data_IF_155527911878
#
_entry.id   IF_155527911878
#
_cell.length_a   1.000
_cell.length_b   1.000
_cell.length_c   1.000
_cell.angle_alpha   90.00
_cell.angle_beta   90.00
_cell.angle_gamma   90.00
#
_symmetry.space_group_name_H-M   'P 1'
#
loop_
_entity.id
_entity.type
_entity.pdbx_description
1 polymer ?
#
# COMPACT_ATOMS: atom_id res chain seq x y z
N UNK A 1 45.35 -47.83 -31.05
CA UNK A 1 46.23 -46.63 -31.13
C UNK A 1 45.04 -45.89 -29.95
N UNK A 2 45.24 -46.53 -28.39
CA UNK A 2 46.04 -45.74 -27.77
C UNK A 2 45.39 -44.30 -27.09
N UNK A 3 45.34 -44.06 -26.16
CA UNK A 3 45.21 -44.50 -24.75
C UNK A 3 44.63 -43.80 -23.56
N UNK A 4 44.01 -43.85 -22.49
CA UNK A 4 44.00 -43.81 -21.30
C UNK A 4 42.96 -42.07 -20.75
N UNK A 5 41.86 -42.93 -19.89
CA UNK A 5 41.20 -42.17 -18.84
C UNK A 5 42.16 -41.10 -18.18
N UNK A 6 41.24 -40.08 -17.17
CA UNK A 6 41.54 -39.39 -16.21
C UNK A 6 42.25 -39.16 -15.55
N UNK A 7 43.18 -38.10 -15.02
CA UNK A 7 44.13 -37.52 -13.84
C UNK A 7 42.91 -37.27 -12.52
N UNK A 8 43.21 -37.83 -11.18
CA UNK A 8 42.88 -37.72 -10.34
C UNK A 8 43.75 -37.34 -9.57
N UNK A 9 43.75 -36.20 -8.60
CA UNK A 9 44.11 -35.56 -6.96
C UNK A 9 45.09 -35.04 -7.10
N UNK A 10 45.34 -33.87 -6.33
CA UNK A 10 45.46 -33.50 -5.35
C UNK A 10 45.05 -32.73 -4.48
N UNK A 11 44.39 -32.74 -2.91
CA UNK A 11 43.72 -31.59 -2.39
C UNK A 11 44.51 -30.71 -1.55
N UNK A 12 43.94 -29.22 -0.89
CA UNK A 12 44.07 -28.71 0.44
C UNK A 12 44.81 -27.53 -0.07
N UNK A 13 44.58 -26.30 0.25
CA UNK A 13 44.81 -25.03 0.55
C UNK A 13 43.35 -24.18 -0.04
N UNK A 14 42.84 -23.27 1.12
CA UNK A 14 42.92 -23.00 2.25
C UNK A 14 41.87 -23.06 2.96
N UNK A 15 41.64 -23.81 4.13
CA UNK A 15 40.45 -23.35 5.12
C UNK A 15 40.89 -22.17 5.89
N UNK A 16 40.09 -20.96 5.62
CA UNK A 16 39.52 -20.47 7.35
C UNK A 16 39.12 -19.05 7.29
N UNK A 17 37.87 -18.76 7.67
CA UNK A 17 37.26 -18.03 8.67
C UNK A 17 37.69 -16.49 7.76
N UNK A 18 36.44 -16.08 8.57
CA UNK A 18 36.30 -14.33 8.20
C UNK A 18 35.43 -14.12 6.71
N UNK A 19 34.27 -14.53 6.44
CA UNK A 19 33.16 -13.77 7.08
C UNK A 19 31.62 -13.95 7.15
N UNK A 20 31.69 -14.40 8.15
CA UNK A 20 30.28 -14.66 8.86
C UNK A 20 29.90 -13.14 9.33
N UNK A 21 29.36 -12.57 8.12
CA UNK A 21 28.54 -11.25 8.30
C UNK A 21 26.79 -11.45 7.93
N UNK A 22 26.52 -12.00 9.42
CA UNK A 22 25.26 -11.08 9.77
C UNK A 22 24.70 -9.87 9.18
N UNK A 23 23.65 -10.69 8.40
CA UNK A 23 23.10 -9.31 7.76
C UNK A 23 22.23 -9.16 9.28
N UNK A 24 22.39 -8.00 9.90
CA UNK A 24 21.69 -7.22 11.08
C UNK A 24 20.85 -6.36 9.99
N UNK A 25 19.73 -7.19 9.59
CA UNK A 25 18.35 -6.73 9.80
C UNK A 25 18.22 -5.09 10.33
N UNK A 26 18.37 -4.04 9.54
CA UNK A 26 18.22 -3.00 10.44
C UNK A 26 16.61 -2.99 10.15
N UNK A 27 16.00 -2.78 10.96
CA UNK A 27 14.45 -2.31 10.90
C UNK A 27 14.38 -0.98 11.04
N UNK A 28 13.74 0.07 10.31
CA UNK A 28 13.32 1.61 10.62
C UNK A 28 12.25 1.47 11.24
N UNK A 29 12.34 1.86 13.01
CA UNK A 29 11.10 2.30 13.37
C UNK A 29 10.88 4.24 12.56
N UNK A 30 9.97 4.18 12.21
CA UNK A 30 9.20 5.08 11.46
C UNK A 30 7.92 5.26 12.71
N UNK A 31 7.89 6.74 13.29
CA UNK A 31 7.45 6.51 14.27
C UNK A 31 6.56 8.00 13.64
N UNK A 32 5.40 7.73 13.32
CA UNK A 32 4.34 8.41 12.88
C UNK A 32 3.98 9.06 14.01
N UNK A 33 3.51 10.25 14.25
CA UNK A 33 3.37 11.16 15.17
C UNK A 33 2.31 11.93 14.29
N UNK A 34 0.83 11.07 14.59
CA UNK A 34 -0.57 11.57 14.43
C UNK A 34 -0.95 12.53 15.45
N UNK A 35 -1.17 13.67 15.57
CA UNK A 35 -1.53 14.62 16.20
C UNK A 35 -3.14 14.66 16.10
N UNK A 36 -3.96 14.24 17.24
CA UNK A 36 -5.21 14.02 16.95
C UNK A 36 -5.84 15.41 17.05
N UNK A 37 -6.25 16.29 16.61
CA UNK A 37 -6.98 17.62 16.71
C UNK A 37 -8.17 17.13 17.20
N UNK A 38 -8.75 17.27 18.11
CA UNK A 38 -9.48 16.49 19.15
C UNK A 38 -10.87 17.87 18.93
N UNK A 39 -11.43 18.55 17.96
CA UNK A 39 -12.80 19.64 18.15
C UNK A 39 -13.79 18.55 18.93
N UNK A 40 -14.08 19.17 20.17
CA UNK A 40 -14.86 18.72 20.75
C UNK A 40 -16.46 18.61 20.11
N UNK A 41 -16.86 17.21 19.80
CA UNK A 41 -18.25 17.55 18.82
C UNK A 41 -19.45 16.70 20.25
N UNK A 42 -20.38 17.46 20.23
CA UNK A 42 -21.25 17.05 21.42
C UNK A 42 -22.80 15.90 20.47
N UNK A 43 -22.82 14.86 21.81
CA UNK A 43 -24.24 14.43 21.09
C UNK A 43 -24.52 13.65 20.45
N UNK A 44 -24.66 12.28 20.04
CA UNK A 44 -24.38 10.98 19.12
C UNK A 44 -25.76 11.41 18.06
N UNK A 45 -25.74 12.05 17.05
CA UNK A 45 -25.97 11.47 15.88
C UNK A 45 -24.99 11.43 14.88
N UNK A 46 -25.14 10.09 14.09
CA UNK A 46 -24.22 9.55 13.12
C UNK A 46 -24.45 10.00 12.08
N UNK A 47 -23.41 10.88 11.59
CA UNK A 47 -24.14 11.91 10.56
C UNK A 47 -24.09 10.30 9.33
N UNK A 48 -25.22 10.95 8.59
CA UNK A 48 -25.35 10.29 7.34
C UNK A 48 -23.74 10.26 6.34
N UNK A 49 -23.48 11.39 6.02
CA UNK A 49 -22.06 11.20 5.88
C UNK A 49 -21.08 11.39 6.45
N UNK A 50 -19.96 10.94 6.60
CA UNK A 50 -18.53 11.16 7.16
C UNK A 50 -17.51 11.57 5.78
N UNK A 51 -16.56 12.47 6.66
CA UNK A 51 -15.74 13.07 5.39
C UNK A 51 -14.44 12.50 5.91
N UNK A 52 -13.30 11.99 5.50
CA UNK A 52 -11.95 12.15 6.00
C UNK A 52 -11.03 12.12 4.48
N UNK A 53 -10.03 12.35 4.81
CA UNK A 53 -8.89 13.16 3.82
C UNK A 53 -7.19 12.66 4.55
N UNK A 54 -6.45 13.10 3.59
CA UNK A 54 -5.08 12.51 4.06
C UNK A 54 -4.08 13.70 3.09
N UNK A 55 -2.83 14.09 3.07
CA UNK A 55 -1.81 14.15 2.81
C UNK A 55 -0.59 13.70 3.26
N UNK A 56 0.71 13.81 2.22
CA UNK A 56 1.88 13.04 2.19
C UNK A 56 2.70 13.64 1.64
N UNK A 57 3.88 13.26 2.24
CA UNK A 57 5.44 13.22 0.68
C UNK A 57 6.12 12.37 1.30
N UNK A 58 6.34 11.30 0.38
CA UNK A 58 7.11 10.41 0.21
C UNK A 58 8.12 10.21 -0.76
N UNK A 59 9.28 9.50 -0.03
CA UNK A 59 10.43 9.85 -0.66
C UNK A 59 10.75 8.52 -1.63
N UNK A 60 10.09 7.65 -1.82
CA UNK A 60 9.52 6.95 -3.28
C UNK A 60 8.12 6.43 -2.53
N UNK A 61 7.22 6.75 -4.14
CA UNK A 61 5.92 6.50 -3.90
C UNK A 61 6.15 4.92 -4.79
N UNK A 62 5.41 3.87 -3.94
CA UNK A 62 5.46 1.92 -4.19
C UNK A 62 3.96 1.68 -4.36
N UNK A 63 3.76 1.60 -5.82
CA UNK A 63 2.43 0.70 -6.02
C UNK A 63 2.96 -0.21 -6.08
N UNK A 64 1.96 -1.50 -5.63
CA UNK A 64 2.32 -2.96 -5.16
C UNK A 64 3.52 -3.27 -5.06
N UNK A 65 4.39 -2.41 -4.37
CA UNK A 65 6.24 -2.63 -4.54
C UNK A 65 6.60 -2.14 -5.53
N UNK A 66 6.29 -1.69 -6.52
CA UNK A 66 6.92 -0.96 -7.39
C UNK A 66 6.88 0.38 -7.33
N UNK A 67 8.13 1.35 -7.73
CA UNK A 67 7.88 2.82 -7.77
C UNK A 67 8.08 3.49 -8.68
N UNK A 68 6.80 4.24 -8.53
CA UNK A 68 5.74 4.72 -10.03
C UNK A 68 6.73 6.25 -9.52
N UNK A 69 7.82 6.39 -8.69
CA UNK A 69 8.38 7.71 -8.58
C UNK A 69 9.51 7.77 -8.89
N UNK A 70 9.94 6.50 -9.30
CA UNK A 70 11.25 6.58 -9.44
C UNK A 70 12.61 6.92 -8.27
N UNK A 71 12.28 6.27 -7.36
CA UNK A 71 12.71 6.76 -6.18
C UNK A 71 13.23 8.98 -5.79
N UNK A 72 12.22 9.50 -6.50
CA UNK A 72 12.07 10.63 -6.24
C UNK A 72 10.91 11.37 -5.49
N UNK A 73 10.90 12.31 -4.84
CA UNK A 73 10.14 12.68 -3.95
C UNK A 73 8.71 13.11 -4.52
N UNK A 74 6.99 12.67 -3.77
CA UNK A 74 6.18 12.19 -4.47
C UNK A 74 5.08 12.71 -3.15
N UNK A 75 4.11 13.86 -3.74
CA UNK A 75 3.17 14.80 -2.86
C UNK A 75 2.00 13.51 -3.47
N UNK A 76 1.35 12.74 -1.98
CA UNK A 76 0.31 12.11 -2.09
C UNK A 76 -1.23 12.27 -1.66
N UNK A 77 -2.28 12.84 -1.76
CA UNK A 77 -3.35 13.19 -1.08
C UNK A 77 -4.56 12.37 -1.71
N UNK A 78 -5.77 12.00 -0.50
CA UNK A 78 -6.88 11.73 -0.92
C UNK A 78 -7.96 12.62 0.24
N UNK A 79 -8.91 12.17 -0.84
CA UNK A 79 -10.64 12.10 0.17
C UNK A 79 -11.49 11.39 0.11
N UNK A 80 -12.02 11.22 0.85
CA UNK A 80 -13.14 10.08 0.83
C UNK A 80 -14.09 10.47 1.32
N UNK A 81 -15.90 10.01 1.04
CA UNK A 81 -17.07 10.49 1.55
C UNK A 81 -17.73 8.97 1.97
N UNK A 82 -17.88 8.58 3.15
CA UNK A 82 -17.79 7.67 3.89
C UNK A 82 -19.40 7.83 4.39
N UNK A 83 -20.95 6.14 4.19
CA UNK A 83 -22.25 6.61 4.23
C UNK A 83 -22.57 5.58 5.26
N UNK A 84 -23.29 5.70 6.30
CA UNK A 84 -23.94 4.65 7.35
C UNK A 84 -24.25 3.33 7.05
N UNK A 85 -25.24 3.39 5.43
CA UNK A 85 -25.40 2.09 4.84
C UNK A 85 -24.12 1.41 4.44
N UNK A 86 -22.96 1.80 4.30
CA UNK A 86 -21.92 1.10 3.79
C UNK A 86 -20.88 1.72 2.60
N UNK A 87 -21.92 2.59 1.95
CA UNK A 87 -21.07 3.11 0.74
C UNK A 87 -19.89 4.05 1.14
N UNK A 88 -18.98 3.88 0.49
CA UNK A 88 -18.01 4.87 -0.19
C UNK A 88 -17.46 5.17 -1.14
N UNK A 89 -17.08 6.61 -1.44
CA UNK A 89 -16.78 7.06 -2.71
C UNK A 89 -15.05 7.89 -2.24
N UNK A 90 -14.10 7.51 -2.91
CA UNK A 90 -12.46 7.89 -2.02
C UNK A 90 -12.28 8.76 -3.91
N UNK A 91 -11.57 9.45 -3.88
CA UNK A 91 -10.56 10.31 -4.78
C UNK A 91 -8.88 9.57 -3.90
N UNK A 92 -7.94 9.77 -4.87
CA UNK A 92 -6.79 9.82 -4.41
C UNK A 92 -5.46 10.32 -5.34
N UNK A 93 -4.36 10.72 -5.19
CA UNK A 93 -3.74 10.98 -6.19
C UNK A 93 -2.37 11.11 -6.20
N UNK A 94 -1.55 10.92 -7.05
CA UNK A 94 0.12 11.08 -6.71
C UNK A 94 0.65 11.90 -7.78
N UNK A 95 1.55 12.58 -7.12
CA UNK A 95 2.90 12.61 -8.70
C UNK A 95 3.40 11.35 -8.99
N UNK A 96 3.77 11.17 -10.16
CA UNK A 96 4.78 10.22 -10.59
C UNK A 96 5.44 10.25 -11.42
N UNK A 97 7.07 9.82 -11.84
CA UNK A 97 7.77 9.72 -13.04
C UNK A 97 7.14 9.37 -14.10
N UNK A 98 7.37 10.10 -15.57
CA UNK A 98 6.97 9.89 -16.59
C UNK A 98 6.30 8.35 -16.91
N UNK A 99 4.54 7.71 -16.99
CA UNK A 99 4.22 6.81 -17.26
C UNK A 99 3.41 7.17 -18.71
N UNK A 100 4.01 6.70 -19.88
CA UNK A 100 3.31 6.79 -20.99
C UNK A 100 2.97 8.54 -21.41
N UNK A 101 3.77 9.28 -20.67
CA UNK A 101 3.09 10.74 -20.72
C UNK A 101 2.31 11.25 -19.88
N UNK A 102 2.24 10.63 -18.82
CA UNK A 102 1.57 11.15 -17.89
C UNK A 102 2.54 11.67 -16.59
N UNK A 103 2.60 12.44 -15.94
CA UNK A 103 3.20 13.02 -14.33
C UNK A 103 2.31 12.40 -13.11
N UNK A 104 1.12 11.96 -13.30
CA UNK A 104 0.14 11.92 -12.08
C UNK A 104 -0.98 11.22 -12.07
N UNK A 105 -1.01 10.01 -11.05
CA UNK A 105 -1.90 9.35 -11.03
C UNK A 105 -2.81 10.01 -10.15
N UNK A 106 -4.55 9.57 -10.47
CA UNK A 106 -5.48 9.61 -9.83
C UNK A 106 -6.26 8.73 -9.56
N UNK A 107 -6.83 8.05 -8.53
CA UNK A 107 -7.60 7.01 -8.18
C UNK A 107 -8.83 7.33 -8.37
N UNK A 108 -10.06 6.65 -8.57
CA UNK A 108 -11.06 7.15 -8.11
C UNK A 108 -12.42 5.64 -7.71
N UNK A 109 -12.23 5.49 -6.46
CA UNK A 109 -12.40 4.33 -5.83
C UNK A 109 -14.26 4.54 -5.51
N UNK A 110 -14.81 3.12 -5.81
CA UNK A 110 -16.48 3.06 -5.13
C UNK A 110 -16.64 2.37 -4.66
N UNK A 111 -17.76 1.83 -3.53
CA UNK A 111 -17.84 0.84 -3.04
C UNK A 111 -18.71 0.69 -2.44
N UNK A 112 -19.15 -0.52 -1.50
CA UNK A 112 -20.04 -1.05 -0.49
C UNK A 112 -19.39 -2.48 0.57
N UNK A 113 -18.90 -1.92 1.68
CA UNK A 113 -19.18 -2.60 3.31
C UNK A 113 -19.65 -2.91 4.06
N UNK A 114 -20.02 -4.13 4.31
CA UNK A 114 -21.08 -4.52 5.67
C UNK A 114 -20.23 -6.06 6.41
N UNK A 115 -20.99 -5.35 7.72
CA UNK A 115 -20.41 -7.22 8.84
C UNK A 115 -21.51 -7.63 8.72
N UNK A 116 -21.24 -9.06 8.45
CA UNK A 116 -22.27 -9.81 8.26
C UNK A 116 -21.94 -11.21 9.44
N UNK A 117 -22.86 -11.03 10.20
CA UNK A 117 -22.09 -12.74 11.17
C UNK A 117 -21.01 -12.64 11.88
N UNK A 118 -20.43 -11.30 11.95
CA UNK A 118 -18.53 -11.33 12.07
C UNK A 118 -17.84 -11.64 11.29
N UNK A 119 -18.60 -11.34 9.95
CA UNK A 119 -17.48 -11.39 8.63
C UNK A 119 -17.38 -9.85 8.35
N UNK A 120 -16.09 -9.18 7.85
CA UNK A 120 -16.41 -8.01 7.20
C UNK A 120 -16.29 -8.53 5.74
N UNK A 121 -17.15 -7.50 4.64
CA UNK A 121 -17.69 -8.04 3.53
C UNK A 121 -17.68 -6.82 2.45
N UNK A 122 -16.59 -6.63 1.74
CA UNK A 122 -16.96 -5.18 0.77
C UNK A 122 -16.35 -6.02 -0.83
N UNK A 123 -16.92 -5.05 -1.41
CA UNK A 123 -17.00 -4.68 -2.92
C UNK A 123 -16.86 -3.56 -3.49
N UNK A 124 -15.88 -3.34 -3.92
CA UNK A 124 -15.98 -2.16 -4.78
C UNK A 124 -14.98 -2.26 -6.20
N UNK A 125 -14.84 -1.13 -6.65
CA UNK A 125 -14.57 -0.64 -8.19
C UNK A 125 -13.42 0.66 -8.01
N UNK A 126 -12.46 0.59 -8.48
CA UNK A 126 -11.05 1.54 -9.03
C UNK A 126 -11.04 1.79 -10.18
N UNK A 127 -10.81 2.73 -10.84
CA UNK A 127 -9.89 3.52 -11.74
C UNK A 127 -9.20 4.06 -11.50
N UNK A 128 -7.93 3.66 -11.85
CA UNK A 128 -7.05 4.46 -11.85
C UNK A 128 -6.40 4.83 -13.16
N UNK A 129 -6.42 6.25 -13.28
CA UNK A 129 -6.32 7.15 -14.19
C UNK A 129 -5.01 7.99 -14.63
N UNK A 130 -4.34 8.56 -15.46
CA UNK A 130 -3.22 8.70 -16.02
C UNK A 130 -3.22 10.00 -16.56
N UNK A 131 -3.77 10.98 -16.22
CA UNK A 131 -4.06 12.20 -16.91
C UNK A 131 -2.71 12.95 -17.90
N UNK A 132 -3.30 12.78 -19.58
CA UNK A 132 -2.28 13.11 -20.09
C UNK A 132 -1.27 11.66 -20.39
N UNK A 133 -1.23 11.12 -19.94
CA UNK A 133 -0.65 9.41 -20.17
C UNK A 133 -1.79 9.06 -22.04
N UNK A 134 -1.23 7.98 -22.54
CA UNK A 134 -1.57 7.17 -23.52
C UNK A 134 -1.54 6.00 -23.07
N UNK A 135 -3.40 5.32 -23.31
CA UNK A 135 -3.37 3.73 -22.92
C UNK A 135 -2.95 3.31 -21.72
N UNK A 136 -3.10 3.78 -20.68
CA UNK A 136 -2.66 4.09 -19.54
C UNK A 136 -4.05 3.98 -18.51
N UNK A 137 -5.13 4.04 -18.96
CA UNK A 137 -6.15 4.36 -17.70
C UNK A 137 -6.69 3.21 -17.76
N UNK A 138 -7.35 2.30 -16.27
CA UNK A 138 -7.69 0.98 -15.97
C UNK A 138 -8.71 0.91 -15.04
N UNK A 139 -9.13 -0.09 -15.01
CA UNK A 139 -10.50 -0.32 -13.81
C UNK A 139 -9.71 -1.94 -13.29
N UNK A 140 -10.30 -1.83 -12.04
CA UNK A 140 -9.95 -3.16 -10.93
C UNK A 140 -11.33 -3.18 -10.22
N UNK A 141 -11.54 -4.65 -10.22
CA UNK A 141 -12.83 -5.10 -9.13
C UNK A 141 -11.77 -5.33 -7.64
N UNK A 142 -12.63 -4.55 -6.57
CA UNK A 142 -12.12 -4.99 -5.79
C UNK A 142 -12.88 -6.18 -5.02
N UNK A 143 -12.66 -6.69 -4.15
CA UNK A 143 -13.37 -7.14 -2.71
C UNK A 143 -12.48 -7.75 -1.18
N UNK A 144 -12.98 -7.41 -0.66
CA UNK A 144 -12.23 -7.67 0.84
C UNK A 144 -13.66 -8.83 1.31
N UNK A 145 -12.73 -10.03 2.40
CA UNK A 145 -13.85 -10.37 3.63
C UNK A 145 -12.54 -11.13 4.20
N UNK A 146 -13.10 -10.93 5.47
CA UNK A 146 -12.41 -11.25 6.46
C UNK A 146 -13.23 -11.36 7.83
N UNK A 147 -12.62 -12.39 9.11
CA UNK A 147 -13.49 -12.65 10.23
C UNK A 147 -12.80 -11.14 10.84
N UNK A 148 -14.72 -10.61 11.31
CA UNK A 148 -14.08 -9.28 12.04
C UNK A 148 -12.94 -9.52 13.40
N UNK A 149 -11.86 -8.90 13.43
CA UNK A 149 -10.69 -9.17 14.54
C UNK A 149 -10.79 -8.67 15.89
N UNK A 150 -11.30 -9.48 17.11
CA UNK A 150 -11.28 -8.96 18.08
C UNK A 150 -10.35 -7.88 18.53
N UNK A 151 -9.34 -7.14 17.63
CA UNK A 151 -8.37 -6.11 17.80
C UNK A 151 -9.04 -5.22 16.90
N UNK A 152 -9.84 -5.06 16.67
CA UNK A 152 -10.78 -4.04 15.87
C UNK A 152 -12.24 -3.57 16.04
N UNK A 153 -12.35 -4.09 17.40
CA UNK A 153 -12.93 -3.45 18.55
C UNK A 153 -13.09 -2.29 18.70
N UNK A 154 -14.07 -1.41 18.11
CA UNK A 154 -13.77 -0.35 19.05
C UNK A 154 -13.72 0.21 20.22
N UNK A 155 -12.89 0.56 20.62
CA UNK A 155 -12.72 1.77 22.30
C UNK A 155 -13.72 2.11 22.22
N UNK A 156 -15.15 1.35 22.44
CA UNK A 156 -15.89 2.72 23.59
C UNK A 156 -15.90 3.54 24.22
N UNK A 157 -15.20 4.61 24.00
CA UNK A 157 -15.44 5.23 25.46
C UNK A 157 -16.71 5.83 25.81
#
# INVERSE_FOLDING_TARGET
MERTAPLCLKPGLLNDHILRRSCLAFIPISFLFSAPASLAQSEDETPFFTFSGNAALVSDYRFRGVSLSDEDIAIQGGFTVDTEPGFYLGVWGSSIESFNGSETEVDVNFGYGTTWKGFDLSAGVTAYLFPGGTDTDYVELISRWGAVSALSAPVSE
#
